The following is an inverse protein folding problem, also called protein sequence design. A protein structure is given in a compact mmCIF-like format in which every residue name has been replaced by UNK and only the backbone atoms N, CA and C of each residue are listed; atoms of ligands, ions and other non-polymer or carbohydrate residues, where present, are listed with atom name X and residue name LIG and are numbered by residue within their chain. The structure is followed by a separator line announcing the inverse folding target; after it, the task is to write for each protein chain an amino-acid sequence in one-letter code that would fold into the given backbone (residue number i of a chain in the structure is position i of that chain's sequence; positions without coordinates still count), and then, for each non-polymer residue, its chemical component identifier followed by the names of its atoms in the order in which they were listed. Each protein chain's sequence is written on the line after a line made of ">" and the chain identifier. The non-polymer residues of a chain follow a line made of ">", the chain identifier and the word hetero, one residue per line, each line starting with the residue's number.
data_IF_486880511653
#
_entry.id   IF_486880511653
#
_cell.length_a   1.000
_cell.length_b   1.000
_cell.length_c   1.000
_cell.angle_alpha   90.00
_cell.angle_beta   90.00
_cell.angle_gamma   90.00
#
_symmetry.space_group_name_H-M   'P 1'
#
loop_
_entity.id
_entity.type
_entity.pdbx_description
1 polymer ?
#
# COMPACT_ATOMS: atom_id res chain seq x y z
N UNK A 1 42.87 -12.15 19.53
CA UNK A 1 41.18 -12.61 19.92
C UNK A 1 40.77 -11.72 20.05
N UNK A 2 40.51 -10.34 21.02
CA UNK A 2 40.21 -10.03 22.18
C UNK A 2 40.05 -8.45 20.69
N UNK A 3 40.19 -7.84 19.69
CA UNK A 3 40.47 -6.81 19.05
C UNK A 3 39.26 -6.98 17.91
N UNK A 4 39.42 -8.94 17.32
CA UNK A 4 39.12 -8.71 16.32
C UNK A 4 36.73 -9.45 17.21
N UNK A 5 36.81 -9.22 18.18
CA UNK A 5 35.70 -9.28 18.86
C UNK A 5 35.21 -7.66 19.48
N UNK A 6 35.81 -7.31 19.91
CA UNK A 6 35.64 -5.80 19.90
C UNK A 6 35.16 -4.92 18.58
N UNK A 7 35.54 -5.43 17.30
CA UNK A 7 35.32 -4.98 15.90
C UNK A 7 34.11 -5.35 15.76
N UNK A 8 33.92 -6.85 15.73
CA UNK A 8 32.45 -7.92 15.58
C UNK A 8 31.37 -7.03 16.40
N UNK A 9 31.57 -6.96 17.65
CA UNK A 9 30.71 -6.11 18.69
C UNK A 9 30.19 -4.76 17.47
N UNK A 10 31.25 -3.97 17.53
CA UNK A 10 30.81 -2.34 17.01
C UNK A 10 30.11 -2.79 15.44
N UNK A 11 30.73 -3.54 14.66
CA UNK A 11 29.53 -3.62 13.78
C UNK A 11 27.81 -4.58 14.03
N UNK A 12 27.84 -4.84 14.77
CA UNK A 12 26.34 -5.17 15.45
C UNK A 12 25.32 -3.93 15.45
N UNK A 13 26.47 -2.70 15.83
CA UNK A 13 25.49 -1.99 16.90
C UNK A 13 24.54 -1.16 16.20
N UNK A 14 25.54 -1.23 14.28
CA UNK A 14 24.92 -0.53 13.17
C UNK A 14 23.99 -1.20 12.51
N UNK A 15 23.71 -2.02 13.03
CA UNK A 15 22.39 -3.28 11.98
C UNK A 15 20.82 -2.12 12.07
N UNK A 16 20.78 -1.95 11.21
CA UNK A 16 19.54 -1.64 10.77
C UNK A 16 18.01 -2.00 10.70
N UNK A 17 17.03 -1.93 10.98
CA UNK A 17 15.48 -2.46 10.92
C UNK A 17 15.13 -1.69 9.81
N UNK A 18 14.97 -2.82 8.58
CA UNK A 18 13.95 -2.20 7.34
C UNK A 18 12.38 -2.37 7.54
N UNK A 19 11.48 -1.77 7.49
CA UNK A 19 10.43 -1.89 7.28
C UNK A 19 9.79 -1.98 5.88
N UNK A 20 9.14 -3.38 5.37
CA UNK A 20 9.29 -3.11 4.46
C UNK A 20 7.60 -3.20 4.20
N UNK A 21 6.83 -2.63 2.71
CA UNK A 21 5.47 -2.24 2.26
C UNK A 21 5.59 -3.50 2.14
N UNK A 22 4.39 -3.55 2.74
CA UNK A 22 2.77 -4.68 2.30
C UNK A 22 3.35 -5.33 0.81
N UNK A 23 2.84 -6.83 0.34
CA UNK A 23 2.61 -7.19 -0.97
C UNK A 23 1.33 -6.97 -1.44
N UNK A 24 1.06 -5.76 -2.05
CA UNK A 24 -0.61 -5.79 -3.05
C UNK A 24 0.27 -5.78 -4.53
N UNK A 25 -1.08 -5.65 -5.30
CA UNK A 25 -0.97 -5.36 -6.92
C UNK A 25 -1.72 -4.30 -7.40
N UNK A 26 -1.53 -3.55 -8.39
CA UNK A 26 -2.00 -2.45 -8.35
C UNK A 26 -2.80 -2.80 -10.51
N UNK A 27 -3.84 -2.96 -10.41
CA UNK A 27 -4.18 -3.24 -12.06
C UNK A 27 -4.83 -1.91 -12.80
N UNK A 28 -4.58 -1.43 -13.96
CA UNK A 28 -5.42 -0.72 -14.44
C UNK A 28 -5.69 -0.89 -15.96
N UNK A 29 -7.28 -0.56 -16.13
CA UNK A 29 -7.70 -0.89 -17.19
C UNK A 29 -8.24 0.40 -17.66
N UNK A 30 -9.33 0.02 -18.70
CA UNK A 30 -10.30 1.46 -19.61
C UNK A 30 -11.52 0.43 -19.30
N UNK A 31 -12.68 0.87 -18.92
CA UNK A 31 -13.98 0.82 -18.70
C UNK A 31 -14.40 0.56 -20.58
N UNK A 32 -15.88 0.00 -21.00
CA UNK A 32 -16.88 0.15 -21.61
C UNK A 32 -16.72 2.06 -21.91
N UNK A 33 -16.84 3.05 -21.25
CA UNK A 33 -17.24 4.28 -21.70
C UNK A 33 -15.71 4.77 -21.61
N UNK A 34 -14.48 4.24 -21.80
CA UNK A 34 -13.10 4.37 -22.15
C UNK A 34 -12.63 5.53 -20.91
N UNK A 35 -13.25 5.34 -19.84
CA UNK A 35 -12.84 6.09 -18.13
C UNK A 35 -12.11 4.89 -17.77
N UNK A 36 -10.39 5.56 -17.75
CA UNK A 36 -9.65 4.69 -16.61
C UNK A 36 -10.54 4.56 -15.24
N UNK A 37 -9.74 3.02 -14.78
CA UNK A 37 -9.74 2.92 -13.61
C UNK A 37 -8.64 1.63 -12.92
N UNK A 38 -8.95 1.92 -11.74
CA UNK A 38 -7.50 1.13 -11.11
C UNK A 38 -8.49 0.50 -9.68
N UNK A 39 -7.92 -1.09 -9.58
CA UNK A 39 -8.07 -2.01 -8.48
C UNK A 39 -6.57 -2.28 -7.65
N UNK A 40 -6.71 -2.84 -6.33
CA UNK A 40 -5.56 -2.81 -5.84
C UNK A 40 -5.97 -4.34 -5.21
N UNK A 41 -5.34 -5.15 -5.54
CA UNK A 41 -5.60 -6.71 -4.17
C UNK A 41 -4.15 -6.88 -3.75
N UNK A 42 -4.53 -6.83 -1.87
CA UNK A 42 -3.92 -7.28 -1.24
C UNK A 42 -2.98 -8.87 -1.17
N UNK A 43 -2.48 -8.88 -1.39
CA UNK A 43 -1.76 -10.28 -1.39
C UNK A 43 -1.06 -10.93 0.02
N UNK A 44 -1.81 -10.55 0.93
CA UNK A 44 -1.16 -10.45 2.47
C UNK A 44 -1.93 -11.13 3.17
N UNK A 45 -1.76 -12.19 4.29
CA UNK A 45 -2.34 -12.37 5.02
C UNK A 45 -3.21 -11.25 6.57
N UNK A 46 -2.93 -10.14 6.35
CA UNK A 46 -2.96 -9.07 6.92
C UNK A 46 -3.92 -8.01 6.01
N UNK A 47 -5.08 -7.45 6.69
CA UNK A 47 -5.62 -6.30 6.49
C UNK A 47 -4.47 -5.01 6.46
N UNK A 48 -5.23 -4.48 5.28
CA UNK A 48 -3.97 -3.03 4.57
C UNK A 48 -4.94 -1.79 4.70
N UNK A 49 -4.18 -0.78 5.20
CA UNK A 49 -4.95 0.90 5.02
C UNK A 49 -4.39 1.12 3.61
N UNK A 50 -5.48 1.11 2.43
CA UNK A 50 -4.68 1.27 1.20
C UNK A 50 -5.42 2.95 0.47
N UNK A 51 -4.96 3.77 -0.09
CA UNK A 51 -5.24 4.86 -0.58
C UNK A 51 -5.04 4.65 -2.22
N UNK A 52 -6.17 5.16 -3.37
CA UNK A 52 -5.82 5.83 -3.91
C UNK A 52 -6.05 7.57 -4.46
N UNK A 53 -5.18 7.45 -5.39
CA UNK A 53 -5.51 9.32 -5.62
C UNK A 53 -5.45 8.94 -7.09
N UNK A 54 -7.09 9.70 -6.97
CA UNK A 54 -7.37 10.10 -8.50
C UNK A 54 -8.17 11.23 -8.41
N UNK A 55 -8.36 12.27 -9.37
CA UNK A 55 -9.08 13.81 -9.25
C UNK A 55 -8.46 14.85 -8.62
N UNK A 56 -7.30 14.27 -7.87
CA UNK A 56 -6.76 15.52 -7.18
C UNK A 56 -7.24 15.38 -5.81
N UNK A 57 -7.82 14.15 -5.38
CA UNK A 57 -8.34 13.51 -4.12
C UNK A 57 -7.42 12.29 -4.16
N UNK A 58 -7.52 12.19 -2.42
CA UNK A 58 -7.13 10.38 -1.54
C UNK A 58 -8.74 9.54 -1.46
N UNK A 59 -8.89 8.67 -1.93
CA UNK A 59 -9.61 7.70 -1.56
C UNK A 59 -9.01 6.91 -0.85
N UNK A 60 -8.94 6.95 0.74
CA UNK A 60 -9.18 5.87 1.86
C UNK A 60 -9.75 4.60 1.99
N UNK A 61 -9.35 3.49 2.12
CA UNK A 61 -10.22 2.59 2.39
C UNK A 61 -9.49 1.07 2.98
N UNK A 62 -10.20 0.29 3.96
CA UNK A 62 -9.56 -1.08 4.46
C UNK A 62 -9.93 -1.96 3.02
N UNK A 63 -8.47 -2.77 2.90
CA UNK A 63 -8.68 -3.67 2.16
C UNK A 63 -8.27 -4.93 2.94
N UNK A 64 -9.50 -5.99 2.93
CA UNK A 64 -8.85 -7.30 3.41
C UNK A 64 -7.97 -8.31 2.87
N UNK A 65 -7.55 -9.25 3.80
CA UNK A 65 -6.89 -10.36 3.10
C UNK A 65 -6.88 -10.43 1.81
N UNK A 66 -6.09 -10.84 1.54
CA UNK A 66 -6.19 -11.82 -0.33
C UNK A 66 -7.70 -11.30 -1.06
N UNK A 67 -7.75 -10.00 -0.56
CA UNK A 67 -9.45 -9.49 -1.32
C UNK A 67 -9.15 -8.44 -2.02
N UNK A 68 -9.26 -8.18 -3.18
CA UNK A 68 -9.52 -7.19 -4.64
C UNK A 68 -10.29 -5.57 -4.02
N UNK A 69 -9.97 -4.44 -4.14
CA UNK A 69 -10.69 -3.64 -4.10
C UNK A 69 -12.00 -3.34 -4.78
N UNK A 70 -12.56 -2.62 -4.57
CA UNK A 70 -13.77 -2.35 -6.16
C UNK A 70 -12.90 -1.41 -6.98
N UNK A 71 -13.43 -1.34 -8.09
CA UNK A 71 -12.66 -0.26 -9.06
C UNK A 71 -13.11 0.96 -8.85
N UNK A 72 -12.08 1.87 -8.72
CA UNK A 72 -11.91 3.24 -8.66
C UNK A 72 -11.27 4.09 -9.90
N UNK A 73 -12.64 4.41 -10.38
CA UNK A 73 -13.10 5.25 -11.59
C UNK A 73 -12.18 6.79 -11.56
N UNK A 74 -11.66 7.53 -12.58
CA UNK A 74 -11.58 9.20 -13.11
C UNK A 74 -13.09 9.34 -12.90
N UNK A 75 -12.95 10.77 -13.02
CA UNK A 75 -13.88 11.21 -13.74
C UNK A 75 -13.98 11.84 -15.43
N UNK A 76 -12.86 12.28 -15.05
CA UNK A 76 -12.47 12.44 -16.56
C UNK A 76 -11.45 11.58 -17.22
N UNK A 77 -12.06 11.39 -18.80
CA UNK A 77 -11.76 10.68 -19.81
C UNK A 77 -10.29 10.76 -20.00
N UNK A 78 -9.81 12.11 -20.16
CA UNK A 78 -8.42 12.40 -20.38
C UNK A 78 -7.29 11.42 -19.45
N UNK A 79 -7.60 11.27 -18.25
CA UNK A 79 -7.00 10.42 -17.18
C UNK A 79 -6.44 9.41 -18.01
N UNK A 80 -5.46 8.66 -17.45
CA UNK A 80 -4.91 7.32 -17.65
C UNK A 80 -4.20 6.72 -16.53
N UNK A 81 -3.04 6.02 -16.66
CA UNK A 81 -3.14 5.01 -15.28
C UNK A 81 -1.79 5.99 -14.39
N UNK A 82 -1.24 6.51 -15.25
CA UNK A 82 0.04 7.86 -14.81
C UNK A 82 -0.40 8.79 -14.04
N UNK A 83 -2.03 9.23 -14.38
CA UNK A 83 -2.36 9.97 -13.14
C UNK A 83 -2.86 9.45 -11.83
N UNK A 84 -2.96 8.31 -11.72
CA UNK A 84 -3.32 7.30 -10.89
C UNK A 84 -2.42 7.05 -9.95
N UNK A 85 -1.99 7.56 -8.34
CA UNK A 85 -0.92 7.04 -7.01
C UNK A 85 -1.83 6.26 -6.42
N UNK A 86 -1.10 5.02 -6.05
CA UNK A 86 -1.79 4.13 -5.17
C UNK A 86 -0.92 3.87 -4.00
N UNK A 87 -1.30 3.52 -2.79
CA UNK A 87 -0.20 3.45 -1.49
C UNK A 87 -0.78 2.74 -0.79
N UNK A 88 -0.71 1.23 -0.09
CA UNK A 88 -0.96 0.57 0.90
C UNK A 88 0.43 0.40 2.22
N UNK A 89 -0.81 0.26 3.11
CA UNK A 89 0.40 0.08 4.86
C UNK A 89 -0.48 -1.25 4.93
N UNK A 90 0.23 -1.65 6.59
CA UNK A 90 -0.43 -2.70 7.46
C UNK A 90 -1.54 -1.70 8.34
N UNK A 91 -2.87 -2.12 8.37
CA UNK A 91 -3.27 -1.28 9.15
C UNK A 91 -3.24 -1.75 10.54
N UNK A 92 -2.30 -2.02 11.23
CA UNK A 92 -2.12 -2.44 12.82
C UNK A 92 -0.92 -0.70 12.96
N UNK A 93 -0.41 -0.25 11.98
CA UNK A 93 0.21 0.96 12.24
C UNK A 93 -0.37 2.27 11.72
N UNK A 94 -2.04 2.02 11.58
CA UNK A 94 -2.44 3.31 11.35
C UNK A 94 -3.93 2.92 12.57
N UNK A 95 -4.11 3.08 13.53
CA UNK A 95 -5.16 2.81 14.55
C UNK A 95 -6.65 3.40 14.55
N UNK A 96 -6.24 5.01 13.43
CA UNK A 96 -7.46 5.62 13.03
C UNK A 96 -8.03 4.79 12.00
N UNK A 97 -7.72 4.14 11.23
CA UNK A 97 -8.33 3.37 10.88
C UNK A 97 -9.12 1.83 10.98
N UNK A 98 -8.85 1.61 12.01
CA UNK A 98 -8.92 0.21 13.13
C UNK A 98 -10.55 0.45 13.29
N UNK A 99 -11.26 -0.53 12.56
CA UNK A 99 -12.68 -0.45 12.75
C UNK A 99 -13.20 -0.91 14.45
N UNK A 100 -14.07 0.09 15.07
CA UNK A 100 -14.14 0.07 16.44
C UNK A 100 -14.70 -1.13 16.51
N UNK A 101 -14.13 -1.56 17.52
CA UNK A 101 -14.75 -2.93 18.37
C UNK A 101 -16.07 -2.75 18.19
N UNK A 102 -17.07 -3.33 18.25
CA UNK A 102 -19.06 -3.39 18.87
C UNK A 102 -19.15 -4.31 19.74
#
# INVERSE_FOLDING_TARGET
>A
MFRNFVLACLLLVFSTSVIALPNFSVQFKRNAKNIAEVQITNQTLRSLVCYVAIDGRKIFFLLRTFEPSKWYKATDPAFNYSHFSTWCDYLYLYPEYMPKKK
#
